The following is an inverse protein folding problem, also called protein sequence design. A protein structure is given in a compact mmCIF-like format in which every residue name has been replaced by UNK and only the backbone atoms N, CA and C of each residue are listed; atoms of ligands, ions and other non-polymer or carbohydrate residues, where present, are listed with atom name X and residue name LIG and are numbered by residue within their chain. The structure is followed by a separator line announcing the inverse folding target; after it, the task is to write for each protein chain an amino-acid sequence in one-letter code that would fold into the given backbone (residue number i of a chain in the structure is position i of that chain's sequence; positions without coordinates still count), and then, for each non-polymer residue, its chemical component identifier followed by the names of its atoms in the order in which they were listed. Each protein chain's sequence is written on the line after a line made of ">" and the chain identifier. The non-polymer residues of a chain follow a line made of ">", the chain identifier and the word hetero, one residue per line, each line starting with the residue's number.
data_IF_610659024980
#
_entry.id   IF_610659024980
#
_cell.length_a   1.000
_cell.length_b   1.000
_cell.length_c   1.000
_cell.angle_alpha   90.00
_cell.angle_beta   90.00
_cell.angle_gamma   90.00
#
_symmetry.space_group_name_H-M   'P 1'
#
loop_
_entity.id
_entity.type
_entity.pdbx_description
1 polymer ?
#
# COMPACT_ATOMS: atom_id res chain seq x y z
N UNK A 1 -27.90 60.54 24.13
CA UNK A 1 -28.73 59.87 23.03
C UNK A 1 -27.95 59.25 22.20
N UNK A 2 -28.51 58.24 22.26
CA UNK A 2 -28.16 57.07 21.10
C UNK A 2 -26.76 56.39 21.02
N UNK A 3 -26.52 54.98 20.94
CA UNK A 3 -26.31 53.79 20.18
C UNK A 3 -25.03 54.00 20.10
N UNK A 4 -24.35 53.04 20.38
CA UNK A 4 -24.52 51.42 20.41
C UNK A 4 -23.59 50.82 19.49
N UNK A 5 -22.77 50.15 19.96
CA UNK A 5 -22.13 48.60 19.91
C UNK A 5 -20.93 47.89 19.78
N UNK A 6 -20.83 47.22 20.89
CA UNK A 6 -20.03 46.45 21.60
C UNK A 6 -19.64 45.44 20.51
N UNK A 7 -18.25 45.64 20.08
CA UNK A 7 -17.78 44.72 18.92
C UNK A 7 -17.39 43.39 19.75
N UNK A 8 -18.19 42.63 19.51
CA UNK A 8 -17.63 41.08 20.37
C UNK A 8 -16.79 40.52 18.86
N UNK A 9 -15.60 41.04 19.03
CA UNK A 9 -14.47 39.62 19.06
C UNK A 9 -14.62 38.56 18.95
N UNK A 10 -14.96 37.76 18.16
CA UNK A 10 -15.17 36.39 17.70
C UNK A 10 -13.58 35.93 17.64
N UNK A 11 -13.06 35.41 18.35
CA UNK A 11 -11.36 34.48 18.54
C UNK A 11 -11.87 33.11 17.96
N UNK A 12 -11.56 33.41 16.47
CA UNK A 12 -11.43 32.28 15.78
C UNK A 12 -10.18 31.78 16.46
N UNK A 13 -10.34 30.63 17.55
CA UNK A 13 -9.41 29.41 17.44
C UNK A 13 -9.14 29.08 16.20
N UNK A 14 -8.05 29.23 15.89
CA UNK A 14 -7.45 28.39 14.93
C UNK A 14 -7.30 27.02 15.45
N UNK A 15 -8.45 26.08 15.50
CA UNK A 15 -7.94 24.64 15.78
C UNK A 15 -6.88 23.89 15.08
N UNK A 16 -5.71 24.33 15.01
CA UNK A 16 -4.56 23.09 13.81
C UNK A 16 -5.25 21.74 14.75
N UNK A 17 -5.98 21.03 14.78
CA UNK A 17 -6.38 19.78 14.82
C UNK A 17 -5.57 19.39 14.04
N UNK A 18 -4.06 18.71 15.17
CA UNK A 18 -3.57 17.03 14.70
C UNK A 18 -4.01 16.37 13.88
N UNK A 19 -4.75 16.03 13.15
CA UNK A 19 -5.03 15.13 11.81
C UNK A 19 -4.17 14.14 11.86
N UNK A 20 -3.86 13.08 12.59
CA UNK A 20 -2.50 12.63 11.53
C UNK A 20 -2.75 12.64 10.27
N UNK A 21 -2.14 12.75 9.42
CA UNK A 21 -2.42 12.37 7.95
C UNK A 21 -3.08 11.60 7.06
N UNK A 22 -4.46 12.15 6.98
CA UNK A 22 -5.18 11.15 6.27
C UNK A 22 -4.57 10.01 5.10
N UNK A 23 -4.96 9.08 5.51
CA UNK A 23 -4.15 8.08 4.45
C UNK A 23 -4.27 8.16 3.18
N UNK A 24 -3.17 8.65 2.32
CA UNK A 24 -3.55 9.47 0.67
C UNK A 24 -4.36 8.22 0.48
N UNK A 25 -5.40 8.21 -0.55
CA UNK A 25 -5.97 6.84 -0.96
C UNK A 25 -5.69 6.61 -2.31
N UNK A 26 -4.07 6.96 -2.81
CA UNK A 26 -3.52 6.30 -3.75
C UNK A 26 -1.95 5.90 -3.27
N UNK A 27 -1.93 6.12 -1.81
CA UNK A 27 -0.18 5.41 -1.48
C UNK A 27 -1.05 3.72 -1.01
N UNK A 28 -0.03 2.84 -2.09
CA UNK A 28 0.02 1.83 -2.13
C UNK A 28 0.88 1.21 -1.47
N UNK A 29 0.84 0.31 -0.06
CA UNK A 29 1.79 -0.36 0.33
C UNK A 29 2.19 -1.66 0.83
N UNK A 30 2.89 -2.31 0.81
CA UNK A 30 3.35 -3.49 1.07
C UNK A 30 4.15 -3.59 2.11
N UNK A 31 3.66 -4.96 2.40
CA UNK A 31 5.13 -5.45 3.86
C UNK A 31 5.88 -6.75 3.52
N UNK A 32 7.14 -6.72 3.97
CA UNK A 32 7.74 -7.82 3.92
C UNK A 32 8.43 -8.59 5.01
N UNK A 33 8.33 -10.09 5.24
CA UNK A 33 8.64 -10.35 6.36
C UNK A 33 10.15 -10.57 6.22
N UNK A 34 11.24 -10.02 7.10
CA UNK A 34 12.56 -10.20 6.92
C UNK A 34 12.86 -11.25 7.93
N UNK A 35 13.43 -12.33 7.55
CA UNK A 35 13.69 -12.92 8.03
C UNK A 35 14.94 -12.99 9.16
N UNK A 36 15.66 -12.25 8.58
CA UNK A 36 16.99 -11.54 9.46
C UNK A 36 17.24 -11.08 10.83
N UNK A 37 15.74 -10.31 10.73
CA UNK A 37 14.70 -9.20 11.39
C UNK A 37 13.80 -9.70 12.41
N UNK A 38 13.13 -10.69 11.76
CA UNK A 38 12.07 -10.86 12.73
C UNK A 38 11.31 -10.57 12.88
N UNK A 39 11.08 -9.62 11.67
CA UNK A 39 10.14 -8.58 11.64
C UNK A 39 9.60 -8.38 10.58
N UNK A 40 8.22 -7.43 10.45
CA UNK A 40 7.78 -7.04 9.29
C UNK A 40 8.06 -5.55 9.46
N UNK A 41 8.72 -5.24 7.62
CA UNK A 41 8.73 -3.66 6.94
C UNK A 41 7.34 -3.44 6.41
N UNK A 42 7.12 -2.53 6.88
CA UNK A 42 6.29 -1.62 6.41
C UNK A 42 6.79 -0.88 4.97
N UNK A 43 6.21 -0.55 3.55
CA UNK A 43 6.83 0.00 2.40
C UNK A 43 5.41 0.76 1.35
N UNK A 44 5.80 1.94 1.54
CA UNK A 44 5.17 2.91 0.84
C UNK A 44 5.37 3.11 -0.53
N UNK A 45 5.11 1.85 -1.31
CA UNK A 45 5.43 2.49 -3.17
C UNK A 45 5.46 3.67 -3.64
N UNK A 46 6.47 4.48 -3.90
CA UNK A 46 6.74 5.67 -4.86
C UNK A 46 6.33 5.69 -6.30
N UNK A 47 6.27 6.73 -6.92
CA UNK A 47 5.69 6.83 -8.36
C UNK A 47 6.48 5.79 -9.17
N UNK A 48 7.48 5.35 -9.22
CA UNK A 48 8.14 4.32 -9.99
C UNK A 48 8.26 2.84 -9.53
N UNK A 49 7.56 2.55 -8.17
CA UNK A 49 7.24 0.72 -8.00
C UNK A 49 6.04 0.64 -8.06
N UNK A 50 4.97 2.22 -8.47
CA UNK A 50 3.56 1.99 -8.48
C UNK A 50 3.74 1.62 -10.00
N UNK A 51 4.25 2.35 -10.75
CA UNK A 51 4.59 2.15 -12.77
C UNK A 51 4.80 0.71 -13.02
N UNK A 52 5.84 -0.08 -11.74
CA UNK A 52 6.09 -1.07 -12.21
C UNK A 52 5.31 -2.05 -11.86
N UNK A 53 4.39 -1.84 -10.63
CA UNK A 53 3.31 -2.84 -10.61
C UNK A 53 2.29 -3.17 -11.31
N UNK A 54 1.12 -1.82 -12.13
CA UNK A 54 0.99 -1.87 -12.73
C UNK A 54 1.50 -2.08 -14.43
N UNK A 55 2.36 -2.25 -14.74
CA UNK A 55 2.72 -2.77 -16.13
C UNK A 55 3.16 -4.45 -15.64
N UNK A 56 3.44 -4.55 -14.19
CA UNK A 56 3.29 -5.94 -14.04
C UNK A 56 1.84 -6.71 -14.25
N UNK A 57 0.96 -6.13 -13.54
CA UNK A 57 -0.42 -6.50 -13.70
C UNK A 57 -1.10 -6.31 -14.83
N UNK A 58 -0.63 -5.20 -15.69
CA UNK A 58 -1.55 -4.93 -16.94
C UNK A 58 -1.27 -6.36 -18.02
N UNK A 59 -0.54 -7.35 -17.69
CA UNK A 59 -0.20 -8.13 -18.56
C UNK A 59 -1.25 -9.58 -18.06
N UNK A 60 -1.39 -10.52 -18.83
CA UNK A 60 -2.22 -11.81 -18.89
C UNK A 60 -0.92 -12.55 -17.18
N UNK A 61 -1.87 -13.13 -16.80
CA UNK A 61 -1.28 -13.73 -15.73
C UNK A 61 -0.40 -15.01 -16.43
N UNK A 62 0.60 -15.65 -15.54
CA UNK A 62 1.41 -16.97 -16.30
C UNK A 62 0.83 -18.07 -15.89
N UNK A 63 0.18 -17.87 -14.78
CA UNK A 63 -1.32 -19.30 -13.94
C UNK A 63 -2.31 -18.50 -13.71
N UNK A 64 -3.45 -19.14 -14.29
CA UNK A 64 -4.62 -18.99 -13.80
C UNK A 64 -4.95 -20.65 -13.06
N UNK A 65 -5.28 -20.01 -11.44
CA UNK A 65 -5.52 -21.80 -10.83
C UNK A 65 -6.75 -21.30 -10.40
N UNK A 66 -7.89 -22.36 -10.65
CA UNK A 66 -9.35 -22.14 -10.64
C UNK A 66 -9.78 -22.70 -8.94
N UNK A 67 -8.67 -22.44 -8.37
CA UNK A 67 -8.55 -23.33 -7.05
C UNK A 67 -7.92 -22.41 -5.99
N UNK A 68 -8.98 -22.09 -4.70
CA UNK A 68 -8.03 -21.09 -3.79
C UNK A 68 -6.46 -21.37 -3.11
N UNK A 69 -5.78 -21.39 -3.32
CA UNK A 69 -4.80 -21.52 -2.72
C UNK A 69 -4.32 -20.94 -0.82
N UNK A 70 -3.46 -21.68 -0.64
CA UNK A 70 -3.07 -21.52 0.73
C UNK A 70 -1.87 -21.15 0.95
N UNK A 71 -1.11 -19.90 1.53
CA UNK A 71 0.49 -19.38 1.22
C UNK A 71 0.50 -19.11 2.76
N UNK A 72 1.64 -18.80 2.89
CA UNK A 72 2.32 -17.77 4.01
C UNK A 72 3.35 -17.33 3.49
N UNK A 73 2.68 -16.08 2.91
CA UNK A 73 3.63 -15.39 1.79
C UNK A 73 4.71 -14.49 2.53
N UNK A 74 5.84 -14.48 1.84
CA UNK A 74 6.52 -13.56 1.98
C UNK A 74 6.58 -12.29 2.55
N UNK A 75 5.71 -11.65 1.41
CA UNK A 75 5.45 -10.17 1.47
C UNK A 75 4.28 -10.23 1.48
N UNK A 76 3.28 -8.89 2.03
CA UNK A 76 1.46 -8.82 1.28
C UNK A 76 1.32 -7.30 0.65
N UNK A 77 0.99 -7.73 -0.08
CA UNK A 77 0.49 -6.15 -0.93
C UNK A 77 -1.22 -6.26 -1.00
N UNK A 78 -1.45 -5.02 -0.79
CA UNK A 78 -3.04 -4.54 -0.93
C UNK A 78 -3.26 -3.50 -1.96
N UNK A 79 -3.79 -4.13 -3.33
CA UNK A 79 -4.12 -2.59 -4.38
C UNK A 79 -5.54 -3.23 -4.80
N UNK A 80 -6.12 -2.17 -5.00
CA UNK A 80 -7.58 -2.23 -5.43
C UNK A 80 -8.36 -2.80 -4.45
N UNK A 81 -8.38 -2.95 -2.99
CA UNK A 81 -8.95 -4.40 -2.31
C UNK A 81 -8.65 -5.41 -2.70
N UNK A 82 -7.50 -6.30 -3.23
CA UNK A 82 -7.08 -7.31 -3.71
C UNK A 82 -5.86 -7.67 -3.09
N UNK A 83 -5.64 -9.17 -2.32
CA UNK A 83 -4.36 -9.15 -1.50
C UNK A 83 -3.43 -10.09 -2.85
N UNK A 84 -2.18 -9.60 -2.23
CA UNK A 84 -1.60 -10.39 -3.49
C UNK A 84 -0.31 -10.83 -2.73
N UNK A 85 0.26 -12.11 -2.80
CA UNK A 85 1.23 -12.17 -2.04
C UNK A 85 2.36 -11.76 -2.63
N UNK A 86 3.56 -11.34 -2.52
CA UNK A 86 4.88 -10.98 -3.17
C UNK A 86 5.39 -11.81 -2.50
N UNK A 87 6.40 -12.64 -3.57
CA UNK A 87 7.17 -13.68 -3.40
C UNK A 87 8.53 -13.19 -4.13
N UNK A 88 9.77 -13.63 -4.13
CA UNK A 88 10.81 -13.23 -4.79
C UNK A 88 10.81 -12.89 -6.19
N UNK A 89 10.46 -13.68 -6.65
CA UNK A 89 9.87 -13.55 -8.18
C UNK A 89 8.74 -13.85 -8.83
N UNK A 90 7.46 -13.34 -7.91
CA UNK A 90 6.00 -13.71 -8.39
C UNK A 90 5.55 -12.66 -7.55
N UNK A 91 4.15 -12.56 -8.26
CA UNK A 91 3.47 -11.52 -7.63
C UNK A 91 1.80 -12.88 -7.62
N UNK A 92 1.41 -12.96 -6.57
CA UNK A 92 0.21 -14.17 -6.86
C UNK A 92 -0.89 -13.30 -5.72
N UNK A 93 -2.19 -13.51 -6.88
CA UNK A 93 -3.31 -12.37 -6.52
C UNK A 93 -4.06 -14.10 -5.96
N UNK A 94 -4.30 -13.93 -4.47
CA UNK A 94 -5.01 -15.14 -3.90
C UNK A 94 -6.48 -14.54 -3.30
N UNK A 95 -7.15 -16.07 -3.56
CA UNK A 95 -8.47 -15.68 -2.72
C UNK A 95 -9.77 -16.88 -3.26
N UNK A 96 -11.03 -16.69 -2.40
CA UNK A 96 -11.87 -17.74 -2.71
C UNK A 96 -12.41 -17.94 -4.32
N UNK A 97 -11.98 -16.90 -4.46
CA UNK A 97 -12.30 -17.00 -6.39
C UNK A 97 -11.02 -18.08 -7.53
N UNK A 98 -9.85 -18.04 -6.55
CA UNK A 98 -8.78 -19.23 -6.69
C UNK A 98 -8.07 -18.48 -6.86
N UNK A 99 -6.48 -18.21 -7.82
CA UNK A 99 -5.09 -17.63 -7.59
C UNK A 99 -5.05 -17.00 -9.38
N UNK A 100 -4.15 -16.68 -9.18
CA UNK A 100 -3.57 -16.27 -10.59
C UNK A 100 -1.95 -15.65 -10.28
N UNK A 101 -1.15 -16.00 -10.96
CA UNK A 101 0.24 -15.93 -10.86
C UNK A 101 1.16 -15.09 -11.72
N UNK A 102 1.48 -14.03 -11.10
CA UNK A 102 2.42 -13.50 -12.27
C UNK A 102 4.46 -13.11 -12.18
N UNK A 103 4.87 -13.98 -12.76
CA UNK A 103 6.34 -13.92 -12.67
C UNK A 103 6.71 -13.62 -12.65
N UNK A 104 7.99 -12.92 -12.23
CA UNK A 104 8.38 -11.47 -12.80
C UNK A 104 10.05 -11.57 -12.09
N UNK A 105 11.00 -11.87 -12.20
CA UNK A 105 12.38 -12.07 -11.44
C UNK A 105 13.00 -11.18 -10.79
N UNK A 106 12.97 -10.74 -9.21
CA UNK A 106 13.14 -10.37 -8.53
C UNK A 106 12.20 -9.06 -8.49
N UNK A 107 10.86 -9.02 -8.56
CA UNK A 107 9.46 -8.34 -8.73
C UNK A 107 9.62 -7.63 -7.08
N UNK A 108 9.99 -8.59 -6.02
CA UNK A 108 10.07 -7.94 -4.78
C UNK A 108 11.44 -6.84 -4.33
N UNK A 109 12.34 -7.48 -4.83
CA UNK A 109 13.53 -6.11 -4.75
C UNK A 109 13.41 -4.96 -5.86
N UNK A 110 12.64 -5.50 -6.79
CA UNK A 110 12.63 -4.18 -7.26
C UNK A 110 11.29 -3.67 -7.13
N UNK A 111 10.26 -4.13 -6.55
CA UNK A 111 9.03 -3.05 -5.41
C UNK A 111 9.61 -2.54 -4.38
N UNK A 112 10.91 -2.93 -3.61
CA UNK A 112 11.64 -2.43 -2.50
C UNK A 112 12.47 -1.17 -2.81
N UNK A 113 13.09 -1.34 -3.82
CA UNK A 113 13.81 -0.33 -4.58
C UNK A 113 12.98 0.67 -4.89
N UNK A 114 11.82 0.27 -5.53
CA UNK A 114 11.05 1.79 -5.86
C UNK A 114 10.03 2.38 -4.56
N UNK A 115 10.72 1.80 -3.66
CA UNK A 115 9.68 2.25 -2.26
C UNK A 115 10.57 2.98 -1.16
N UNK A 116 9.41 3.95 -0.31
CA UNK A 116 10.02 4.45 1.01
C UNK A 116 9.68 3.04 1.79
N UNK A 117 10.90 2.97 2.74
CA UNK A 117 10.16 2.48 4.09
C UNK A 117 9.67 3.14 5.11
N UNK A 118 8.53 2.50 5.25
CA UNK A 118 7.77 3.45 6.95
C UNK A 118 8.26 2.97 8.07
N UNK A 119 8.82 2.29 8.40
CA UNK A 119 9.54 2.07 9.50
C UNK A 119 9.61 3.35 10.59
N UNK A 120 9.07 3.09 11.35
CA UNK A 120 9.04 4.13 12.33
C UNK A 120 9.12 3.81 14.01
#
# INVERSE_FOLDING_TARGET
>A
MKKGSALVLFSTLLLFGCHPPKPVPWATTFSVWDAGLGSRTTFQLMPPGRALLRETLAREPDLDLNAPISLKPSGLLIQDGKSYALEADELILFGDEGSKIWKRKGIRADLIRGSSRLDR
#
